data_IF_677666648235
#
_entry.id   IF_677666648235
#
_cell.length_a   1.000
_cell.length_b   1.000
_cell.length_c   1.000
_cell.angle_alpha   90.00
_cell.angle_beta   90.00
_cell.angle_gamma   90.00
#
_symmetry.space_group_name_H-M   'P 1'
#
loop_
_entity.id
_entity.type
_entity.pdbx_description
1 polymer ?
#
# COMPACT_ATOMS: atom_id res chain seq x y z
N UNK A 1 16.02 -7.54 3.38
CA UNK A 1 14.71 -7.59 3.35
C UNK A 1 13.56 -8.29 2.86
N UNK A 2 12.08 -8.35 3.13
CA UNK A 2 11.26 -9.02 2.70
C UNK A 2 10.55 -8.79 1.79
N UNK A 3 10.43 -9.63 1.01
CA UNK A 3 9.31 -9.66 -0.61
C UNK A 3 7.83 -9.70 -0.44
N UNK A 4 6.84 -8.88 -0.46
CA UNK A 4 5.48 -9.61 -0.95
C UNK A 4 5.22 -8.60 -1.95
N UNK A 5 3.86 -8.89 -2.56
CA UNK A 5 3.15 -8.23 -3.60
C UNK A 5 1.59 -8.00 -3.41
N UNK A 6 1.09 -6.94 -4.07
CA UNK A 6 -0.13 -6.95 -3.77
C UNK A 6 -0.52 -7.21 -4.43
N UNK A 7 -2.09 -8.73 -4.14
CA UNK A 7 -2.81 -9.53 -4.79
C UNK A 7 -3.65 -9.08 -5.93
N UNK A 8 -3.85 -8.19 -6.23
CA UNK A 8 -4.93 -7.73 -7.69
C UNK A 8 -3.57 -6.93 -8.56
N UNK A 9 -2.24 -6.83 -8.56
CA UNK A 9 -1.39 -6.53 -9.09
C UNK A 9 -0.79 -7.57 -9.92
N UNK A 10 -1.06 -8.63 -9.45
CA UNK A 10 -0.72 -9.51 -10.29
C UNK A 10 -2.30 -10.54 -11.11
N UNK A 11 -3.25 -10.95 -10.59
CA UNK A 11 -4.30 -11.32 -10.91
C UNK A 11 -5.62 -11.49 -9.59
N UNK A 12 -6.98 -11.54 -10.15
CA UNK A 12 -7.76 -11.98 -9.22
C UNK A 12 -8.11 -12.78 -8.71
N UNK A 13 -6.67 -13.78 -9.49
CA UNK A 13 -6.99 -15.19 -8.64
C UNK A 13 -5.54 -15.59 -8.01
N UNK A 14 -6.34 -15.66 -6.55
CA UNK A 14 -5.45 -15.86 -5.33
C UNK A 14 -4.32 -16.77 -5.80
N UNK A 15 -4.60 -18.52 -6.58
CA UNK A 15 -3.57 -19.21 -6.54
C UNK A 15 -2.72 -19.00 -7.82
N UNK A 16 -3.22 -17.83 -9.18
CA UNK A 16 -2.05 -17.16 -9.72
C UNK A 16 -0.96 -16.27 -9.12
N UNK A 17 -1.10 -16.26 -7.89
CA UNK A 17 -0.73 -14.50 -6.78
C UNK A 17 0.24 -15.81 -6.63
N UNK A 18 -0.15 -16.62 -5.97
CA UNK A 18 0.77 -17.76 -4.34
C UNK A 18 1.75 -18.33 -5.84
N UNK A 19 1.41 -18.73 -7.11
CA UNK A 19 2.14 -18.92 -7.79
C UNK A 19 3.57 -18.28 -8.17
N UNK A 20 3.28 -17.09 -8.80
CA UNK A 20 4.02 -16.05 -9.24
C UNK A 20 4.88 -15.59 -7.62
N UNK A 21 4.43 -15.45 -6.67
CA UNK A 21 5.38 -15.18 -5.75
C UNK A 21 6.35 -16.03 -5.19
N UNK A 22 5.98 -17.51 -5.31
CA UNK A 22 6.67 -18.79 -5.24
C UNK A 22 7.71 -18.77 -5.90
N UNK A 23 7.12 -18.34 -7.22
CA UNK A 23 8.35 -18.10 -8.32
C UNK A 23 9.64 -17.27 -8.07
N UNK A 24 9.66 -16.18 -7.59
CA UNK A 24 10.23 -14.99 -7.22
C UNK A 24 10.64 -14.96 -5.81
N UNK A 25 10.66 -15.90 -5.00
CA UNK A 25 11.03 -16.26 -3.73
C UNK A 25 10.52 -14.96 -2.55
N UNK A 26 9.03 -14.83 -2.76
CA UNK A 26 8.43 -13.71 -1.86
C UNK A 26 8.21 -14.87 -0.68
N UNK A 27 8.11 -14.32 0.25
CA UNK A 27 7.45 -14.93 1.57
C UNK A 27 5.73 -14.15 2.22
N UNK A 28 5.50 -13.49 1.70
CA UNK A 28 4.17 -12.83 1.78
C UNK A 28 3.22 -12.10 0.65
N UNK A 29 2.23 -12.07 0.90
CA UNK A 29 0.87 -11.22 0.16
C UNK A 29 0.46 -10.15 0.83
N UNK A 30 0.20 -9.11 0.43
CA UNK A 30 -0.51 -7.92 0.97
C UNK A 30 -2.34 -8.13 0.10
N UNK A 31 -3.06 -8.39 0.67
CA UNK A 31 -4.82 -8.26 0.09
C UNK A 31 -5.09 -7.39 0.04
N UNK A 32 -5.60 -6.68 -0.95
CA UNK A 32 -6.20 -5.48 -1.62
C UNK A 32 -7.57 -6.11 -2.41
N UNK A 33 -7.62 -6.78 -3.25
CA UNK A 33 -8.77 -7.57 -3.75
C UNK A 33 -8.05 -8.80 -4.64
N UNK A 34 -9.10 -9.69 -4.23
CA UNK A 34 -9.31 -11.37 -4.65
C UNK A 34 -10.43 -11.46 -5.08
N UNK A 35 -11.07 -12.51 -6.26
CA UNK A 35 -11.99 -12.78 -6.60
C UNK A 35 -12.95 -12.15 -7.62
N UNK A 36 -12.63 -10.54 -7.36
CA UNK A 36 -13.43 -9.28 -7.80
C UNK A 36 -14.11 -8.53 -6.54
N UNK A 37 -13.43 -9.28 -5.17
CA UNK A 37 -14.04 -8.53 -4.01
C UNK A 37 -12.73 -7.79 -2.99
N UNK A 38 -13.51 -6.65 -2.58
CA UNK A 38 -12.17 -6.31 -1.53
C UNK A 38 -12.38 -6.84 -0.11
N UNK A 39 -11.20 -6.64 0.50
CA UNK A 39 -10.83 -7.30 1.65
C UNK A 39 -11.95 -7.76 2.71
N UNK A 40 -12.78 -6.25 2.87
CA UNK A 40 -13.95 -6.60 3.82
C UNK A 40 -15.48 -7.16 3.08
N UNK A 41 -15.42 -7.32 1.97
CA UNK A 41 -15.96 -8.22 1.42
C UNK A 41 -16.28 -9.76 0.96
N UNK A 42 -15.11 -10.72 1.45
CA UNK A 42 -14.58 -11.71 2.00
C UNK A 42 -15.26 -12.06 2.89
N UNK A 43 -16.03 -13.46 2.27
CA UNK A 43 -16.76 -14.16 3.27
C UNK A 43 -16.23 -15.30 3.63
N UNK A 44 -16.79 -16.04 4.89
CA UNK A 44 -15.96 -17.52 5.83
C UNK A 44 -15.44 -18.28 4.79
N UNK A 45 -15.91 -18.36 3.47
CA UNK A 45 -15.67 -19.64 2.45
C UNK A 45 -14.38 -18.99 1.96
N UNK A 46 -14.41 -17.85 1.30
CA UNK A 46 -13.37 -16.74 1.02
C UNK A 46 -11.85 -16.63 1.79
N UNK A 47 -12.61 -16.90 2.93
CA UNK A 47 -11.77 -17.22 4.23
C UNK A 47 -11.39 -18.08 3.87
N UNK A 48 -11.46 -18.80 4.39
CA UNK A 48 -10.82 -20.45 4.20
C UNK A 48 -10.29 -20.88 3.36
N UNK A 49 -10.30 -20.65 1.88
CA UNK A 49 -9.76 -20.82 0.94
C UNK A 49 -8.29 -19.74 0.98
N UNK A 50 -8.63 -18.37 1.30
CA UNK A 50 -7.20 -18.10 1.33
C UNK A 50 -6.37 -18.65 2.67
N UNK A 51 -6.86 -19.01 3.61
CA UNK A 51 -6.28 -19.66 4.67
C UNK A 51 -5.27 -21.35 4.07
N UNK A 52 -6.12 -21.72 3.20
CA UNK A 52 -5.53 -23.37 2.25
C UNK A 52 -4.87 -22.23 1.42
N UNK A 53 -4.48 -21.99 0.94
CA UNK A 53 -3.61 -21.12 -0.12
C UNK A 53 -3.08 -20.64 0.37
N UNK A 54 -2.79 -19.78 1.59
CA UNK A 54 -1.56 -19.64 2.41
C UNK A 54 -0.65 -20.62 2.97
N UNK A 55 -1.23 -21.88 3.24
CA UNK A 55 -0.39 -23.13 4.04
C UNK A 55 0.20 -23.88 2.65
N UNK A 56 -1.03 -24.04 1.77
CA UNK A 56 -0.19 -24.68 0.63
C UNK A 56 0.86 -23.90 0.39
N UNK A 57 1.28 -22.69 0.16
CA UNK A 57 2.37 -22.25 -0.72
C UNK A 57 3.42 -21.57 0.74
N UNK A 58 3.18 -21.44 1.59
CA UNK A 58 4.31 -21.29 3.59
C UNK A 58 4.36 -19.89 2.84
N UNK A 59 3.19 -19.35 2.83
CA UNK A 59 2.80 -17.43 2.76
C UNK A 59 1.80 -17.12 3.69
N UNK A 60 2.38 -15.74 3.79
CA UNK A 60 1.61 -14.94 5.00
C UNK A 60 1.00 -13.78 4.70
N UNK A 61 0.38 -13.15 5.34
CA UNK A 61 -0.64 -12.04 4.44
C UNK A 61 0.33 -11.11 5.71
N UNK A 62 1.19 -10.42 5.26
CA UNK A 62 1.94 -9.16 5.54
C UNK A 62 1.12 -7.95 6.08
N UNK A 63 0.04 -7.50 5.04
CA UNK A 63 -1.19 -6.59 5.55
C UNK A 63 -2.49 -6.78 4.82
N UNK A 64 -3.39 -6.09 5.26
CA UNK A 64 -4.50 -5.57 4.85
C UNK A 64 -4.57 -4.56 4.11
N UNK A 65 -4.76 -4.12 2.27
CA UNK A 65 -4.34 -3.01 1.98
C UNK A 65 -6.12 -2.32 1.84
N UNK A 66 -6.64 -2.33 2.97
CA UNK A 66 -7.77 -1.46 3.13
C UNK A 66 -8.22 -0.36 2.24
N UNK A 67 -9.59 -0.06 2.01
CA UNK A 67 -9.67 1.54 1.43
C UNK A 67 -10.17 2.64 2.39
N UNK A 68 -10.01 2.14 3.63
CA UNK A 68 -10.67 2.89 4.68
C UNK A 68 -10.01 4.51 4.45
N UNK A 69 -10.95 5.19 4.97
CA UNK A 69 -11.03 7.09 4.15
C UNK A 69 -10.23 7.26 2.98
N UNK A 70 -10.55 6.40 2.13
CA UNK A 70 -11.44 6.95 0.82
C UNK A 70 -12.86 7.13 0.55
N UNK A 71 -12.79 8.50 1.21
CA UNK A 71 -13.83 8.80 1.05
C UNK A 71 -14.01 10.22 1.45
N UNK A 72 -15.27 10.86 1.29
CA UNK A 72 -15.35 12.06 1.24
C UNK A 72 -15.45 12.80 2.94
N UNK A 73 -14.64 13.72 2.97
CA UNK A 73 -15.03 14.25 4.36
C UNK A 73 -15.82 15.25 4.51
N UNK A 74 -16.56 14.96 5.70
CA UNK A 74 -17.58 15.83 5.88
C UNK A 74 -19.10 14.88 5.61
N UNK A 75 -18.81 14.04 4.82
CA UNK A 75 -19.92 12.92 4.39
C UNK A 75 -20.37 11.81 5.95
N UNK A 76 -21.23 12.01 6.49
CA UNK A 76 -21.72 11.42 7.72
C UNK A 76 -22.07 9.80 7.47
N UNK A 77 -22.62 9.29 6.51
CA UNK A 77 -23.23 7.96 5.59
C UNK A 77 -21.72 7.26 5.35
N UNK A 78 -20.80 7.94 4.66
CA UNK A 78 -19.87 7.58 4.18
C UNK A 78 -18.82 6.96 5.25
N UNK A 79 -18.53 8.45 6.35
CA UNK A 79 -17.69 8.31 7.46
C UNK A 79 -18.24 6.19 8.22
N UNK A 80 -19.82 6.19 8.67
CA UNK A 80 -20.07 5.14 9.04
C UNK A 80 -19.80 4.12 8.17
N UNK A 81 -19.71 4.39 6.61
CA UNK A 81 -19.48 3.54 6.31
C UNK A 81 -18.33 2.61 6.12
N UNK A 82 -17.83 3.44 6.06
CA UNK A 82 -15.65 3.06 6.15
C UNK A 82 -15.51 2.80 7.48
N UNK A 83 -15.85 2.97 8.67
CA UNK A 83 -15.85 2.56 9.95
C UNK A 83 -16.29 0.75 9.94
N UNK A 84 -17.67 0.49 9.31
CA UNK A 84 -17.84 -0.52 9.44
C UNK A 84 -16.71 -1.48 8.09
N UNK A 85 -16.35 -0.66 7.07
CA UNK A 85 -15.07 -1.41 6.44
C UNK A 85 -13.84 -1.60 7.03
N UNK A 86 -13.42 -0.80 8.28
CA UNK A 86 -12.27 -0.74 9.52
C UNK A 86 -13.14 -2.32 9.93
N UNK A 87 -13.88 -2.27 10.71
CA UNK A 87 -14.18 -3.39 11.60
C UNK A 87 -14.16 -4.60 10.96
N UNK A 88 -14.60 -4.96 9.54
CA UNK A 88 -14.61 -6.15 8.75
C UNK A 88 -13.04 -6.56 8.47
N UNK A 89 -12.38 -5.66 7.92
CA UNK A 89 -10.77 -5.77 7.66
C UNK A 89 -10.05 -5.95 9.03
N UNK A 90 -10.53 -5.55 10.21
CA UNK A 90 -9.97 -6.16 11.62
C UNK A 90 -10.14 -7.44 11.93
N UNK A 91 -11.39 -7.69 11.86
CA UNK A 91 -11.56 -9.17 11.94
C UNK A 91 -11.17 -10.53 10.62
N UNK A 92 -10.72 -9.38 9.39
CA UNK A 92 -9.60 -10.47 8.33
C UNK A 92 -8.48 -10.54 9.00
N UNK A 93 -7.89 -9.21 9.24
CA UNK A 93 -6.48 -9.35 10.08
C UNK A 93 -6.55 -10.40 10.90
N UNK A 94 -7.29 -10.74 12.21
CA UNK A 94 -7.13 -11.55 12.83
C UNK A 94 -7.72 -12.54 12.66
N UNK A 95 -8.10 -12.91 11.44
CA UNK A 95 -8.46 -14.43 10.76
C UNK A 95 -7.23 -14.83 9.92
N UNK A 96 -6.20 -14.05 9.36
CA UNK A 96 -5.39 -14.32 8.57
C UNK A 96 -4.10 -14.30 9.39
N UNK A 97 -4.12 -13.63 10.47
CA UNK A 97 -2.84 -13.43 11.48
C UNK A 97 -2.24 -12.16 10.51
N UNK A 98 -2.54 -11.04 9.87
CA UNK A 98 -2.26 -9.80 8.86
C UNK A 98 -1.88 -9.09 10.52
N UNK A 99 -0.55 -8.20 10.23
CA UNK A 99 -0.46 -7.33 11.50
C UNK A 99 -0.63 -5.88 11.35
N UNK A 100 -1.04 -5.66 9.81
CA UNK A 100 -0.92 -4.26 9.33
C UNK A 100 -2.48 -3.99 8.98
N UNK A 101 -2.92 -3.36 8.93
CA UNK A 101 -4.25 -2.89 8.24
C UNK A 101 -3.64 -0.96 7.77
N UNK A 102 -3.73 -1.18 6.62
CA UNK A 102 -3.58 0.11 5.78
C UNK A 102 -4.70 0.86 5.43
N UNK A 103 -4.19 2.26 5.98
CA UNK A 103 -5.48 3.38 5.91
C UNK A 103 -5.26 4.61 5.42
N UNK A 104 -6.18 5.34 4.70
CA UNK A 104 -5.71 6.57 4.41
C UNK A 104 -6.55 7.99 4.85
N UNK A 105 -6.83 9.25 4.39
CA UNK A 105 -6.68 10.50 4.98
C UNK A 105 -7.96 11.34 4.30
N UNK A 106 -9.08 10.52 4.03
CA UNK A 106 -9.60 11.21 3.21
C UNK A 106 -9.21 11.52 1.89
N UNK A 107 -10.27 11.90 0.91
CA UNK A 107 -10.26 12.42 -0.70
C UNK A 107 -9.38 13.66 -0.20
N UNK A 108 -8.36 14.29 -1.42
CA UNK A 108 -7.68 15.51 -1.36
C UNK A 108 -9.13 16.32 -2.00
N UNK A 109 -9.87 16.80 -1.64
CA UNK A 109 -11.40 17.34 -2.12
C UNK A 109 -11.97 19.15 -1.23
N UNK A 110 -12.68 19.89 -1.36
CA UNK A 110 -13.55 20.72 -0.85
C UNK A 110 -14.61 19.61 -0.06
N UNK A 111 -15.07 19.76 0.77
CA UNK A 111 -14.48 20.72 2.12
C UNK A 111 -12.77 20.18 1.92
N UNK A 112 -12.00 20.80 2.60
CA UNK A 112 -11.01 20.59 3.15
C UNK A 112 -10.83 20.60 4.49
N UNK A 113 -10.36 19.64 5.60
CA UNK A 113 -10.69 19.34 6.72
C UNK A 113 -8.89 19.48 7.10
N UNK A 114 -9.21 20.18 8.11
CA UNK A 114 -7.72 20.58 9.05
C UNK A 114 -7.02 19.20 9.92
N UNK A 115 -5.93 19.41 10.03
CA UNK A 115 -5.12 18.11 10.09
C UNK A 115 -5.80 17.78 12.07
N UNK A 116 -6.52 18.79 12.61
CA UNK A 116 -6.80 17.89 13.77
C UNK A 116 -8.30 17.57 13.37
N UNK A 117 -9.30 17.72 12.54
CA UNK A 117 -10.37 17.55 12.21
C UNK A 117 -9.97 16.01 11.59
N UNK A 118 -9.02 15.73 11.05
CA UNK A 118 -8.59 14.48 10.44
C UNK A 118 -8.20 13.50 11.35
N UNK A 119 -7.43 13.65 12.32
CA UNK A 119 -6.80 13.41 14.00
C UNK A 119 -7.83 12.77 14.90
N UNK A 120 -8.98 13.61 14.85
CA UNK A 120 -10.14 13.21 15.08
C UNK A 120 -10.99 12.29 14.92
N UNK A 121 -11.17 12.43 13.77
CA UNK A 121 -11.46 11.09 12.50
C UNK A 121 -10.95 9.39 12.64
N UNK A 122 -9.57 9.89 13.11
CA UNK A 122 -8.59 8.89 12.68
C UNK A 122 -8.94 8.35 14.54
N UNK A 123 -9.37 8.95 15.13
CA UNK A 123 -9.22 8.34 16.60
C UNK A 123 -10.40 7.27 17.16
N UNK A 124 -11.13 7.31 16.38
CA UNK A 124 -12.41 6.47 16.41
C UNK A 124 -11.88 5.52 15.59
N UNK A 125 -10.96 5.35 14.73
CA UNK A 125 -10.63 4.24 14.33
C UNK A 125 -9.67 3.01 15.10
N UNK A 126 -8.61 4.37 15.99
CA UNK A 126 -8.07 3.26 17.31
C UNK A 126 -8.92 2.97 18.54
N UNK A 127 -9.51 3.42 18.56
CA UNK A 127 -10.46 2.80 19.35
C UNK A 127 -10.84 1.57 18.78
N UNK A 128 -10.69 1.04 17.95
CA UNK A 128 -11.38 -0.38 17.46
C UNK A 128 -9.70 -1.02 17.07
N UNK A 129 -8.90 -0.83 17.43
CA UNK A 129 -7.77 -1.30 17.53
C UNK A 129 -6.87 -1.34 18.70
N UNK A 130 -7.55 -0.58 19.41
CA UNK A 130 -7.19 -0.58 20.96
C UNK A 130 -7.52 -2.03 21.64
N UNK A 131 -5.62 -2.58 22.45
CA UNK A 131 -6.07 -3.73 22.80
C UNK A 131 -5.98 -5.04 21.94
N UNK A 132 -5.49 -4.70 20.78
CA UNK A 132 -5.04 -5.97 19.67
C UNK A 132 -3.65 -5.87 19.48
N UNK A 133 -2.73 -6.51 18.75
CA UNK A 133 -1.63 -6.34 18.24
C UNK A 133 -1.89 -5.47 16.88
N UNK A 134 -2.91 -4.50 16.40
CA UNK A 134 -2.77 -4.71 15.00
C UNK A 134 -2.16 -3.18 15.06
N UNK A 135 -1.85 -2.76 13.62
CA UNK A 135 -1.22 -1.37 13.35
C UNK A 135 -2.48 -0.76 12.38
N UNK A 136 -2.31 0.36 12.37
CA UNK A 136 -2.99 1.25 11.21
C UNK A 136 -1.84 1.96 10.97
N UNK A 137 -1.48 1.25 9.55
CA UNK A 137 -1.00 2.07 8.36
C UNK A 137 -1.44 3.06 8.13
N UNK A 138 -0.76 4.40 7.99
CA UNK A 138 -1.13 5.11 7.27
C UNK A 138 -0.53 5.80 5.90
N UNK A 139 -0.59 5.65 4.77
CA UNK A 139 -0.24 5.69 3.41
C UNK A 139 -0.25 7.22 3.25
N UNK A 140 0.83 7.44 2.37
CA UNK A 140 0.70 8.90 1.48
C UNK A 140 0.34 8.45 0.27
N UNK A 141 -0.89 8.99 0.04
CA UNK A 141 -1.60 9.03 -1.46
C UNK A 141 -2.12 10.13 -1.90
N UNK A 142 -1.26 10.49 -3.36
CA UNK A 142 -1.67 11.72 -4.00
C UNK A 142 -2.81 11.99 -3.87
N UNK A 143 -3.82 11.36 -4.47
CA UNK A 143 -5.87 11.46 -4.34
C UNK A 143 -6.47 11.78 -2.79
N UNK A 144 -5.36 11.65 -1.60
CA UNK A 144 -5.88 12.31 -0.41
C UNK A 144 -5.17 13.42 0.54
N UNK A 145 -5.59 13.60 1.30
CA UNK A 145 -5.08 14.56 2.08
C UNK A 145 -4.07 15.01 2.92
N UNK A 146 -3.32 13.61 3.14
CA UNK A 146 -1.77 13.22 3.31
C UNK A 146 -0.77 12.38 2.12
N UNK A 147 -0.63 13.65 0.76
CA UNK A 147 0.03 13.57 -0.48
C UNK A 147 1.47 12.69 -0.17
N UNK A 148 2.32 13.34 0.83
CA UNK A 148 3.35 12.55 0.48
C UNK A 148 3.94 12.72 2.66
N UNK A 149 5.14 11.88 2.43
CA UNK A 149 6.02 11.91 3.48
C UNK A 149 5.90 12.23 4.74
N UNK A 150 6.10 13.95 4.77
CA UNK A 150 5.95 15.07 5.75
C UNK A 150 4.33 15.28 5.74
N UNK A 151 3.42 14.93 5.58
CA UNK A 151 1.57 15.15 5.78
C UNK A 151 1.56 13.96 6.55
N UNK A 152 2.19 12.84 5.98
CA UNK A 152 1.58 11.77 6.77
C UNK A 152 2.50 11.87 8.32
N UNK A 153 3.60 12.19 8.15
CA UNK A 153 4.22 12.55 9.82
C UNK A 153 3.69 13.63 10.48
N UNK A 154 3.30 14.72 9.62
CA UNK A 154 2.29 15.55 10.54
C UNK A 154 0.75 15.01 11.46
N UNK A 155 0.23 13.95 10.43
CA UNK A 155 -1.32 13.05 10.76
C UNK A 155 -0.32 11.93 12.28
N UNK A 156 0.89 11.67 11.94
CA UNK A 156 0.61 10.53 13.05
C UNK A 156 1.99 11.55 14.50
N UNK A 157 2.39 12.52 14.31
CA UNK A 157 2.82 13.52 15.00
C UNK A 157 1.75 13.93 15.99
N UNK A 158 0.30 14.24 15.39
CA UNK A 158 -0.84 14.74 16.37
C UNK A 158 -1.05 14.18 16.76
N UNK A 159 -1.29 12.90 15.99
CA UNK A 159 -2.09 11.68 16.76
C UNK A 159 -2.02 11.05 17.78
N UNK A 160 -0.63 10.73 17.91
CA UNK A 160 0.48 10.61 18.61
C UNK A 160 0.28 8.72 19.66
N UNK A 161 -0.02 7.91 18.46
CA UNK A 161 -0.69 6.95 19.08
C UNK A 161 0.38 5.73 18.43
N UNK A 162 1.04 4.54 19.35
CA UNK A 162 1.82 3.74 19.18
C UNK A 162 1.15 2.95 18.38
N UNK A 163 0.00 2.45 18.22
CA UNK A 163 -0.66 1.54 17.44
C UNK A 163 -0.54 2.15 15.73
N UNK A 164 -0.41 3.57 15.48
CA UNK A 164 -0.74 4.43 14.33
C UNK A 164 0.47 4.58 13.90
N UNK A 165 1.18 4.08 12.29
CA UNK A 165 2.73 4.00 11.65
C UNK A 165 2.32 4.28 10.47
N UNK A 166 3.33 4.37 9.59
CA UNK A 166 3.16 4.92 8.08
C UNK A 166 3.56 3.74 7.24
N UNK A 167 2.28 3.77 6.17
CA UNK A 167 3.25 2.23 5.27
C UNK A 167 3.46 3.44 3.93
N UNK A 168 4.99 3.17 3.76
CA UNK A 168 5.54 4.56 3.11
C UNK A 168 5.52 4.26 1.38
N UNK A 169 4.68 4.67 0.35
CA UNK A 169 5.17 4.69 -0.76
C UNK A 169 5.91 6.02 -1.34
N UNK A 170 7.17 5.50 -1.79
CA UNK A 170 8.39 6.67 -2.17
C UNK A 170 7.53 6.84 -3.59
N UNK A 171 7.00 6.18 -4.13
CA UNK A 171 6.56 6.23 -5.86
C UNK A 171 5.24 7.13 -5.60
N UNK A 172 4.38 7.24 -4.86
CA UNK A 172 3.40 8.25 -4.53
C UNK A 172 3.57 9.19 -4.49
N UNK A 173 5.13 9.81 -3.68
CA UNK A 173 6.05 11.21 -3.32
C UNK A 173 6.04 11.48 -4.88
N UNK A 174 6.79 10.55 -5.93
CA UNK A 174 6.86 11.19 -7.21
C UNK A 174 5.41 11.95 -7.79
N UNK A 175 4.24 11.33 -7.38
CA UNK A 175 3.11 11.68 -8.04
C UNK A 175 2.60 13.18 -7.29
N UNK A 176 3.10 13.19 -6.50
CA UNK A 176 2.58 14.24 -5.41
C UNK A 176 2.55 15.81 -5.74
N UNK A 177 1.26 16.30 -5.50
CA UNK A 177 1.22 17.78 -5.96
C UNK A 177 2.01 18.86 -5.47
N UNK A 178 2.94 18.71 -4.13
CA UNK A 178 4.07 19.65 -3.67
C UNK A 178 5.03 18.91 -4.18
N UNK A 179 5.44 18.11 -4.99
CA UNK A 179 6.45 17.67 -5.35
C UNK A 179 7.73 17.07 -4.30
N UNK A 180 7.57 16.91 -3.74
CA UNK A 180 8.45 15.80 -2.51
C UNK A 180 9.05 15.22 -3.05
N UNK A 181 10.45 15.38 -2.56
CA UNK A 181 11.45 14.08 -3.22
C UNK A 181 11.57 12.94 -2.19
N UNK A 182 11.19 11.76 -3.02
CA UNK A 182 10.84 10.53 -2.14
C UNK A 182 11.89 9.69 -1.11
N UNK A 183 13.32 10.25 -1.82
CA UNK A 183 14.50 9.87 -1.55
C UNK A 183 15.62 10.62 -1.98
N UNK A 184 16.36 11.54 -1.15
CA UNK A 184 16.87 11.09 0.63
C UNK A 184 15.37 11.82 1.52
N UNK A 185 15.02 12.81 0.83
CA UNK A 185 14.29 13.85 1.54
C UNK A 185 12.90 13.14 2.68
N UNK A 186 12.37 12.89 1.66
CA UNK A 186 10.71 11.83 2.00
C UNK A 186 11.17 11.13 2.90
N UNK A 187 11.98 9.96 2.79
CA UNK A 187 12.42 8.72 3.91
C UNK A 187 13.16 9.67 4.91
N UNK A 188 14.04 10.50 5.38
CA UNK A 188 14.46 10.83 6.44
C UNK A 188 13.28 11.38 7.20
N UNK A 189 12.50 12.21 6.81
CA UNK A 189 11.33 12.75 7.59
C UNK A 189 10.37 11.12 7.81
N UNK A 190 10.33 10.13 7.70
CA UNK A 190 9.22 9.38 7.97
C UNK A 190 9.80 7.82 8.21
N UNK A 191 11.13 7.45 8.34
CA UNK A 191 11.67 6.44 8.55
C UNK A 191 11.62 6.15 9.84
N UNK A 192 11.30 6.95 11.02
CA UNK A 192 10.63 6.55 12.33
C UNK A 192 9.49 6.18 12.79
N UNK A 193 8.53 6.29 11.70
CA UNK A 193 7.43 5.30 11.64
C UNK A 193 7.19 4.14 10.74
N UNK A 194 7.96 4.25 9.55
CA UNK A 194 7.80 3.33 8.88
C UNK A 194 7.33 1.94 9.53
N UNK A 195 6.33 1.30 9.06
CA UNK A 195 6.39 -0.38 9.18
C UNK A 195 6.10 -1.29 8.35
N UNK A 196 5.86 -0.57 6.75
CA UNK A 196 5.55 -1.18 5.79
C UNK A 196 5.95 -0.07 4.35
N UNK A 197 6.50 -1.00 3.60
CA UNK A 197 6.67 0.38 2.01
C UNK A 197 6.17 -0.90 1.13
N UNK A 198 5.57 0.30 0.34
CA UNK A 198 5.42 -0.01 -0.87
C UNK A 198 6.27 -0.32 -2.12
N UNK A 199 6.24 -0.37 -2.84
CA UNK A 199 7.34 -0.68 -4.27
C UNK A 199 6.28 0.08 -5.33
N UNK A 200 6.93 1.07 -5.83
CA UNK A 200 6.02 1.77 -7.27
C UNK A 200 7.14 2.78 -7.75
N UNK A 201 6.85 3.06 -8.94
CA UNK A 201 7.65 3.81 -9.47
C UNK A 201 6.95 5.08 -10.87
N UNK A 202 7.87 5.77 -10.90
CA UNK A 202 7.16 6.63 -12.02
C UNK A 202 7.43 7.95 -12.54
N UNK A 203 7.40 8.20 -13.38
CA UNK A 203 8.36 9.47 -13.93
C UNK A 203 7.03 10.96 -14.80
N UNK A 204 7.69 11.51 -14.59
CA UNK A 204 7.02 13.14 -15.07
C UNK A 204 7.02 13.03 -16.94
N UNK A 205 6.14 12.97 -17.70
CA UNK A 205 5.81 12.94 -19.26
C UNK A 205 5.50 14.28 -19.41
N UNK A 206 6.56 14.79 -19.69
CA UNK A 206 6.55 16.45 -19.99
C UNK A 206 5.64 16.69 -21.30
N UNK A 207 5.80 15.88 -22.33
CA UNK A 207 4.78 15.92 -23.41
C UNK A 207 2.68 15.92 -22.87
N UNK A 208 2.72 14.75 -22.07
CA UNK A 208 1.48 14.81 -21.80
C UNK A 208 1.16 15.76 -20.38
N UNK A 209 1.92 16.23 -19.74
CA UNK A 209 1.82 17.28 -18.59
C UNK A 209 1.28 16.57 -17.34
N UNK A 210 1.82 15.05 -17.28
CA UNK A 210 1.33 14.13 -16.39
C UNK A 210 2.62 13.21 -15.68
N UNK A 211 2.23 12.43 -14.38
CA UNK A 211 2.87 11.33 -13.94
C UNK A 211 2.36 10.16 -14.68
N UNK A 212 3.36 9.32 -15.10
CA UNK A 212 3.15 7.88 -15.56
C UNK A 212 3.73 6.80 -14.66
N UNK A 213 3.41 5.96 -14.39
CA UNK A 213 3.88 4.73 -13.90
C UNK A 213 4.88 3.97 -14.74
N UNK A 214 5.96 3.57 -14.30
CA UNK A 214 7.31 2.90 -14.96
C UNK A 214 7.62 1.50 -14.57
N UNK A 215 8.29 0.87 -15.19
CA UNK A 215 9.02 -0.22 -14.40
C UNK A 215 9.71 0.29 -13.06
N UNK A 216 9.92 -0.76 -12.61
CA UNK A 216 11.11 -0.03 -11.35
C UNK A 216 12.43 -0.19 -11.94
N UNK A 217 12.79 0.96 -11.53
CA UNK A 217 14.06 1.83 -11.48
C UNK A 217 14.00 2.26 -12.97
N UNK A 218 12.95 2.87 -13.58
CA UNK A 218 13.12 3.19 -14.83
C UNK A 218 12.48 4.90 -14.58
N UNK A 219 12.00 4.96 -13.41
CA UNK A 219 10.98 6.10 -13.02
C UNK A 219 12.37 7.31 -11.81
N UNK A 220 11.39 8.05 -11.32
CA UNK A 220 12.73 9.19 -10.54
C UNK A 220 12.58 8.79 -9.08
N UNK A 221 12.73 7.75 -8.65
CA UNK A 221 13.08 7.25 -7.23
C UNK A 221 14.38 6.29 -7.44
N UNK A 222 15.09 7.34 -6.55
CA UNK A 222 16.43 6.35 -5.95
C UNK A 222 16.61 5.36 -5.10
N UNK A 223 16.06 4.37 -5.83
CA UNK A 223 15.59 2.67 -5.19
C UNK A 223 17.12 2.35 -4.31
N UNK A 224 17.95 2.57 -5.04
CA UNK A 224 19.61 2.08 -5.12
C UNK A 224 20.16 2.35 -3.81
N UNK A 225 19.97 3.72 -3.62
CA UNK A 225 20.14 4.58 -2.77
C UNK A 225 19.08 4.19 -1.66
N UNK A 226 17.64 4.84 -1.63
CA UNK A 226 17.10 4.10 -0.22
C UNK A 226 17.09 2.79 0.09
N UNK A 227 17.31 1.65 -0.54
CA UNK A 227 17.54 0.25 -0.41
C UNK A 227 19.38 -0.21 0.67
N UNK A 228 19.89 1.00 0.37
CA UNK A 228 21.31 0.95 1.12
C UNK A 228 21.23 1.40 2.20
N UNK A 229 20.06 2.84 2.53
CA UNK A 229 19.86 3.67 3.96
C UNK A 229 18.91 2.22 4.73
N UNK A 230 17.86 1.49 3.90
CA UNK A 230 17.30 0.60 4.44
C UNK A 230 18.17 -0.51 5.26
N UNK A 231 19.50 -1.04 4.61
CA UNK A 231 19.74 -1.96 5.26
C UNK A 231 20.58 -1.38 6.35
N UNK A 232 21.30 -0.41 6.39
CA UNK A 232 22.32 0.40 7.12
C UNK A 232 21.06 0.57 8.60
N UNK A 233 20.04 1.28 8.20
CA UNK A 233 18.56 1.41 9.14
C UNK A 233 18.25 0.19 9.79
N UNK A 234 18.64 -0.97 9.09
CA UNK A 234 17.83 -2.27 9.85
C UNK A 234 16.65 -2.67 9.43
N UNK A 235 16.29 -2.08 8.82
CA UNK A 235 14.56 -2.12 8.41
C UNK A 235 13.84 -3.59 8.10
N UNK A 236 13.54 -4.14 8.83
CA UNK A 236 13.15 -5.73 8.79
C UNK A 236 11.71 -6.29 8.38
N UNK A 237 10.83 -5.03 8.15
CA UNK A 237 9.39 -5.01 7.58
C UNK A 237 9.33 -5.71 5.61
N UNK A 238 8.25 -5.66 5.78
CA UNK A 238 8.13 -5.75 4.00
C UNK A 238 8.42 -4.90 2.99
N UNK A 239 8.75 -4.92 1.75
CA UNK A 239 8.96 -3.97 0.64
C UNK A 239 7.27 -4.99 -0.19
N UNK A 240 6.22 -4.45 -0.61
CA UNK A 240 5.47 -5.04 -1.39
C UNK A 240 5.36 -4.07 -2.15
N UNK A 241 5.09 -4.96 -3.67
CA UNK A 241 5.24 -4.71 -4.81
C UNK A 241 3.57 -3.88 -4.92
N UNK A 242 3.78 -2.73 -5.58
CA UNK A 242 2.53 -1.99 -6.35
C UNK A 242 3.15 -1.28 -7.50
N UNK A 243 2.66 -2.05 -8.72
CA UNK A 243 3.47 -1.72 -9.96
C UNK A 243 2.18 -1.02 -10.55
N UNK A 244 1.34 -0.61 -10.94
CA UNK A 244 0.32 0.20 -11.71
C UNK A 244 0.72 -0.17 -13.19
N UNK A 245 2.16 0.36 -12.94
CA UNK A 245 2.56 0.16 -15.01
C UNK A 245 1.79 -0.80 -15.46
N UNK A 246 1.65 -0.96 -17.00
CA UNK A 246 1.42 -2.15 -17.62
C UNK A 246 1.97 -1.75 -18.80
N UNK A 247 2.28 -3.04 -19.65
CA UNK A 247 3.36 -2.86 -20.89
C UNK A 247 2.72 -2.43 -22.28
N UNK A 248 1.19 -2.62 -22.30
CA UNK A 248 0.40 -1.69 -23.34
C UNK A 248 -0.38 -0.56 -23.31
N UNK A 249 -0.71 -0.48 -21.57
CA UNK A 249 -2.28 0.32 -21.95
C UNK A 249 -1.41 1.27 -20.72
N UNK A 250 -1.93 2.44 -20.33
CA UNK A 250 -2.46 2.89 -18.82
C UNK A 250 -3.55 2.64 -18.28
N UNK A 251 -3.22 2.09 -17.07
CA UNK A 251 -4.83 2.26 -16.49
C UNK A 251 -5.88 3.13 -16.04
N UNK A 252 -6.93 3.52 -16.71
CA UNK A 252 -7.65 4.92 -16.04
C UNK A 252 -7.54 4.93 -14.83
N UNK A 253 -7.90 6.04 -14.67
CA UNK A 253 -7.30 6.88 -12.86
C UNK A 253 -8.27 6.54 -11.87
N UNK A 254 -9.92 6.62 -12.53
CA UNK A 254 -10.41 6.11 -11.63
C UNK A 254 -10.42 4.49 -10.74
N UNK A 255 -9.74 3.92 -12.09
CA UNK A 255 -9.71 2.59 -11.50
C UNK A 255 -8.25 2.17 -10.84
N UNK A 256 -7.05 3.86 -11.01
CA UNK A 256 -6.28 3.12 -10.03
C UNK A 256 -6.84 3.56 -8.72
N UNK A 257 -7.12 4.98 -8.60
CA UNK A 257 -7.87 5.34 -6.87
C UNK A 257 -8.51 4.64 -6.52
N UNK A 258 -9.31 3.48 -7.25
CA UNK A 258 -10.23 2.35 -6.40
C UNK A 258 -9.68 1.42 -6.68
N UNK A 259 -8.43 0.79 -6.30
CA UNK A 259 -8.54 -0.25 -7.71
C UNK A 259 -9.16 -1.74 -6.92
N UNK A 260 -9.74 -2.38 -8.32
CA UNK A 260 -10.59 -3.69 -7.45
C UNK A 260 -10.71 -4.14 -9.56
N UNK A 261 -11.01 -5.39 -9.21
CA UNK A 261 -11.59 -6.23 -10.10
C UNK A 261 -10.99 -6.53 -11.34
N UNK A 262 -10.77 -7.54 -12.46
CA UNK A 262 -9.99 -7.83 -13.86
C UNK A 262 -9.68 -7.01 -14.21
N UNK A 263 -10.22 -5.58 -14.82
CA UNK A 263 -10.13 -4.62 -15.04
C UNK A 263 -8.58 -4.00 -14.63
N UNK A 264 -8.39 -3.55 -13.37
CA UNK A 264 -7.72 -3.49 -12.74
C UNK A 264 -5.96 -4.24 -12.73
N UNK A 265 -6.51 -5.47 -12.71
CA UNK A 265 -5.44 -6.45 -12.65
C UNK A 265 -5.29 -6.90 -14.51
N UNK A 266 -5.82 -6.59 -15.19
CA UNK A 266 -5.08 -6.82 -16.89
C UNK A 266 -3.93 -6.44 -16.82
N UNK A 267 -3.51 -7.67 -17.80
CA UNK A 267 -1.76 -8.02 -17.78
C UNK A 267 -0.96 -7.13 -16.14
N UNK A 268 -1.26 -8.24 -15.42
CA UNK A 268 -1.13 -7.77 -14.23
C UNK A 268 0.03 -8.54 -13.52
N UNK A 269 0.46 -9.85 -14.05
CA UNK A 269 1.33 -11.00 -14.05
C UNK A 269 2.23 -10.74 -14.70
N UNK A 270 2.32 -9.91 -15.72
CA UNK A 270 3.36 -9.32 -16.82
C UNK A 270 3.95 -8.44 -16.54
N UNK A 271 2.90 -7.08 -16.03
CA UNK A 271 3.86 -6.43 -15.38
C UNK A 271 4.63 -6.45 -13.94
N UNK A 272 3.81 -7.39 -13.11
CA UNK A 272 4.62 -7.79 -11.80
C UNK A 272 5.36 -8.39 -11.74
N UNK A 273 5.93 -9.38 -13.00
CA UNK A 273 7.56 -10.69 -13.42
C UNK A 273 8.32 -9.44 -13.79
N UNK A 274 7.88 -9.01 -14.78
CA UNK A 274 8.98 -7.64 -14.73
C UNK A 274 9.58 -6.85 -13.91
N UNK A 275 8.58 -6.33 -12.98
CA UNK A 275 9.24 -5.15 -12.06
C UNK A 275 9.75 -6.26 -10.79
N UNK A 276 9.21 -7.25 -10.36
CA UNK A 276 10.20 -8.10 -9.87
C UNK A 276 11.58 -8.63 -9.78
N UNK A 277 11.92 -8.82 -11.06
CA UNK A 277 12.90 -8.59 -12.18
C UNK A 277 13.90 -7.58 -11.48
N UNK A 278 13.35 -6.61 -11.87
CA UNK A 278 13.71 -4.97 -11.74
C UNK A 278 14.26 -4.96 -10.34
N UNK A 279 13.34 -5.28 -9.29
CA UNK A 279 13.44 -5.09 -7.93
C UNK A 279 14.29 -5.53 -7.31
N UNK A 280 14.47 -7.12 -7.48
CA UNK A 280 15.43 -7.94 -6.95
C UNK A 280 16.94 -7.92 -7.72
N UNK A 281 17.15 -7.33 -8.91
CA UNK A 281 17.95 -6.72 -9.50
C UNK A 281 19.04 -5.69 -8.67
N UNK A 282 18.00 -4.50 -8.22
CA UNK A 282 18.77 -3.10 -7.32
C UNK A 282 18.47 -4.34 -6.08
N UNK A 283 17.81 -4.64 -5.62
CA UNK A 283 18.43 -4.96 -4.36
C UNK A 283 19.22 -5.79 -4.13
N UNK A 284 20.33 -6.58 -4.92
CA UNK A 284 21.00 -7.92 -4.81
C UNK A 284 22.45 -6.33 -4.65
N UNK A 285 21.96 -5.27 -6.09
CA UNK A 285 22.90 -4.53 -6.25
C UNK A 285 23.15 -3.15 -4.86
N UNK A 286 22.16 -3.31 -4.23
CA UNK A 286 22.61 -2.75 -2.67
C UNK A 286 22.88 -3.25 -2.00
N UNK A 287 22.80 -4.89 -2.45
CA UNK A 287 23.55 -5.56 -1.17
C UNK A 287 22.45 -5.77 0.03
N UNK A 288 21.22 -5.79 -0.34
CA UNK A 288 19.78 -6.06 0.92
C UNK A 288 19.56 -7.63 0.68
N UNK A 289 20.19 -8.36 -0.37
CA UNK A 289 19.99 -9.34 -0.45
C UNK A 289 20.52 -10.48 -1.47
#
# INVERSE_FOLDING_TARGET
>A
LRLAVITDEVSQDLAKVMTLAKEFGLSGIEIRSVWNKAPHELDKSDISLVKKLLADYEMEVCSIASPFFKCDYGDEAQFREHMEILRKCIDLAGELGAPIIRIFTFWLKPPFPSWDEIVEKLQHAVKLVEGTNLILGVENEPSTMATNAKKVVEVLTRLNHPQVKAVWDPGNDVFDPDREVPYPDGYRIIKPWIVHIHIKDGKWNANEKRFEPTPIGEGEVDYLGQFRELVQDGYKGYLSLETHWRPTAQLPEDIVQMPKGEQFSYMGDVATRECLTRLIALLKQAGAM
#
